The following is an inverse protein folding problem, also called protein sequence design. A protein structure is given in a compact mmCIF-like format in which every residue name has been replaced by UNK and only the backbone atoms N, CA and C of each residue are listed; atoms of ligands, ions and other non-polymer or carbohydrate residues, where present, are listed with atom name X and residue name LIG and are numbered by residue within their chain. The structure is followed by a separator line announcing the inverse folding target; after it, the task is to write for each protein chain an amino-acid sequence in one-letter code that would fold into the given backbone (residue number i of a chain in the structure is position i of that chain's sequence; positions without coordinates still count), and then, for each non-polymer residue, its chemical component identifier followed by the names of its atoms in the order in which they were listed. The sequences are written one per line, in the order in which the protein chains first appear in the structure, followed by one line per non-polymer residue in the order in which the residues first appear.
data_IF_476979738756
#
_entry.id   IF_476979738756
#
_cell.length_a   1.000
_cell.length_b   1.000
_cell.length_c   1.000
_cell.angle_alpha   90.00
_cell.angle_beta   90.00
_cell.angle_gamma   90.00
#
_symmetry.space_group_name_H-M   'P 1'
#
loop_
_entity.id
_entity.type
_entity.pdbx_description
1 polymer ?
#
# COMPACT_ATOMS: atom_id res chain seq x y z
N UNK A 1 12.02 20.03 5.07
CA UNK A 1 13.69 20.09 5.13
C UNK A 1 14.59 19.50 6.54
N UNK A 2 15.43 18.36 5.97
CA UNK A 2 15.97 17.98 6.56
C UNK A 2 17.76 18.73 7.17
N UNK A 3 17.10 20.20 6.94
CA UNK A 3 18.41 21.73 6.52
C UNK A 3 19.81 21.18 7.40
N UNK A 4 19.17 20.56 8.57
CA UNK A 4 20.25 20.74 9.83
C UNK A 4 20.66 19.42 9.81
N UNK A 5 20.32 18.33 9.04
CA UNK A 5 20.84 16.67 9.02
C UNK A 5 21.69 16.77 8.40
N UNK A 6 21.35 17.63 7.28
CA UNK A 6 22.09 17.12 5.29
C UNK A 6 23.49 17.62 5.81
N UNK A 7 23.45 18.31 6.72
CA UNK A 7 25.35 19.09 7.44
C UNK A 7 26.02 17.69 7.82
N UNK A 8 25.20 16.83 8.65
CA UNK A 8 25.76 15.55 9.22
C UNK A 8 25.94 14.56 8.70
N UNK A 9 25.07 14.55 7.44
CA UNK A 9 25.26 13.24 6.85
C UNK A 9 26.37 12.85 5.87
N UNK A 10 26.69 14.40 4.91
CA UNK A 10 27.70 14.62 3.76
C UNK A 10 29.16 13.96 4.55
N UNK A 11 29.58 14.03 5.53
CA UNK A 11 30.78 14.28 5.92
C UNK A 11 31.44 12.78 6.81
N UNK A 12 30.25 11.68 7.60
CA UNK A 12 30.51 10.67 8.63
C UNK A 12 29.93 9.80 8.60
N UNK A 13 29.44 9.27 7.39
CA UNK A 13 29.01 7.97 6.82
C UNK A 13 28.22 6.66 7.66
N UNK A 14 30.00 6.22 7.92
CA UNK A 14 29.50 4.95 8.91
C UNK A 14 29.24 5.71 10.60
N UNK A 15 29.25 6.74 11.13
CA UNK A 15 29.09 7.54 12.16
C UNK A 15 27.49 7.92 12.29
N UNK A 16 27.05 7.64 10.99
CA UNK A 16 25.61 8.26 10.96
C UNK A 16 24.93 7.21 10.77
N UNK A 17 23.76 7.27 11.50
CA UNK A 17 22.66 6.14 12.14
C UNK A 17 21.01 6.85 10.94
N UNK A 18 20.27 6.37 10.33
CA UNK A 18 18.75 6.74 10.22
C UNK A 18 18.15 5.76 11.03
N UNK A 19 17.45 5.99 11.88
CA UNK A 19 16.59 4.92 12.56
C UNK A 19 15.17 5.00 12.67
N UNK A 20 14.52 4.22 11.93
CA UNK A 20 12.78 3.88 11.45
C UNK A 20 12.54 3.27 12.91
N UNK A 21 11.69 4.15 13.27
CA UNK A 21 10.27 3.47 13.95
C UNK A 21 9.10 2.45 13.34
N UNK A 22 9.22 3.38 12.42
CA UNK A 22 7.72 2.56 11.81
C UNK A 22 7.85 2.42 10.57
N UNK A 23 9.14 1.14 10.01
CA UNK A 23 9.77 0.31 9.35
C UNK A 23 9.14 0.92 7.68
N UNK A 24 7.63 1.03 7.28
CA UNK A 24 7.20 1.48 6.36
C UNK A 24 7.81 2.76 5.42
N UNK A 25 8.36 3.64 6.41
CA UNK A 25 9.12 4.64 6.00
C UNK A 25 10.26 4.84 5.34
N UNK A 26 11.33 3.50 4.71
CA UNK A 26 11.83 2.87 4.13
C UNK A 26 12.22 3.41 3.16
N UNK A 27 10.84 3.22 1.87
CA UNK A 27 10.80 4.13 0.74
C UNK A 27 10.44 4.93 0.66
N UNK A 28 9.52 5.74 1.23
CA UNK A 28 10.02 7.16 1.22
C UNK A 28 10.98 7.51 2.04
N UNK A 29 11.72 7.34 2.77
CA UNK A 29 13.33 7.86 2.97
C UNK A 29 14.07 7.91 1.91
N UNK A 30 14.51 6.50 1.37
CA UNK A 30 15.26 6.12 0.31
C UNK A 30 15.25 7.13 -1.09
N UNK A 31 13.42 7.25 -1.48
CA UNK A 31 13.50 8.10 -2.55
C UNK A 31 13.63 9.99 -1.88
N UNK A 32 13.84 10.33 -0.81
CA UNK A 32 13.80 11.73 -0.07
C UNK A 32 15.64 11.61 0.22
N UNK A 33 16.60 11.02 -0.02
CA UNK A 33 17.64 10.97 0.63
C UNK A 33 18.48 11.90 -0.90
N UNK A 34 19.05 12.99 -0.74
CA UNK A 34 20.06 13.15 -2.12
C UNK A 34 20.76 12.72 -2.67
N UNK A 35 21.09 12.50 -3.85
CA UNK A 35 21.47 12.32 -4.74
C UNK A 35 23.42 12.52 -4.14
N UNK A 36 23.77 13.08 -3.70
CA UNK A 36 24.95 13.42 -3.42
C UNK A 36 25.35 12.71 -2.07
N UNK A 37 24.61 12.08 -1.60
CA UNK A 37 24.70 11.04 0.28
C UNK A 37 25.47 9.86 -0.40
N UNK A 38 26.86 9.62 -1.50
CA UNK A 38 26.82 8.62 -1.11
C UNK A 38 26.44 6.99 -1.21
N UNK A 39 27.05 6.19 -0.18
CA UNK A 39 26.63 5.28 0.13
C UNK A 39 25.88 5.04 1.00
N UNK A 40 24.61 4.54 1.44
CA UNK A 40 23.98 4.01 2.35
C UNK A 40 23.85 2.37 2.30
N UNK A 41 24.33 1.68 3.68
CA UNK A 41 23.43 0.67 4.09
C UNK A 41 22.38 0.63 4.42
N UNK A 42 21.46 -0.20 3.97
CA UNK A 42 19.91 -0.68 4.74
C UNK A 42 20.04 -1.79 5.01
N UNK A 43 20.12 -2.09 6.32
CA UNK A 43 20.26 -3.25 7.47
C UNK A 43 18.75 -3.87 7.64
N UNK A 44 17.55 -3.19 7.34
CA UNK A 44 16.14 -3.69 7.41
C UNK A 44 15.99 -4.48 6.22
N UNK A 45 15.22 -4.78 6.02
CA UNK A 45 14.79 -6.20 4.79
C UNK A 45 13.79 -5.06 4.30
N UNK A 46 13.72 -5.38 2.99
CA UNK A 46 12.53 -4.72 1.96
C UNK A 46 11.43 -5.46 1.96
N UNK A 47 10.25 -4.82 2.99
CA UNK A 47 8.58 -6.04 3.22
C UNK A 47 8.48 -5.99 1.62
N UNK A 48 8.50 -7.26 1.57
CA UNK A 48 7.77 -7.96 0.41
C UNK A 48 6.27 -7.57 0.15
N UNK A 49 5.27 -7.10 1.05
CA UNK A 49 3.97 -6.73 0.59
C UNK A 49 3.79 -5.35 -0.35
N UNK A 50 5.01 -4.23 -0.17
CA UNK A 50 5.70 -3.50 -0.84
C UNK A 50 5.55 -3.36 -2.41
N UNK A 51 6.46 -5.09 -2.78
CA UNK A 51 6.30 -4.87 -4.02
C UNK A 51 5.21 -5.30 -5.09
N UNK A 52 5.96 -5.47 -6.53
CA UNK A 52 5.23 -5.19 -7.22
C UNK A 52 4.80 -7.26 -7.73
N UNK A 53 5.86 -7.91 -7.17
CA UNK A 53 5.89 -9.14 -7.05
C UNK A 53 4.38 -9.95 -5.90
N UNK A 54 4.52 -9.43 -4.87
CA UNK A 54 3.52 -9.42 -4.09
C UNK A 54 1.89 -8.96 -4.83
N UNK A 55 1.43 -7.41 -4.81
CA UNK A 55 0.38 -7.31 -5.82
C UNK A 55 -0.15 -7.99 -6.88
N UNK A 56 1.36 -8.78 -7.54
CA UNK A 56 0.94 -9.43 -8.97
C UNK A 56 0.25 -10.67 -8.33
N UNK A 57 0.63 -11.59 -7.45
CA UNK A 57 0.14 -12.53 -6.24
C UNK A 57 -1.22 -12.57 -5.89
N UNK A 58 -1.27 -11.32 -5.18
CA UNK A 58 -2.83 -10.88 -4.77
C UNK A 58 -3.64 -10.90 -5.57
N UNK A 59 -3.29 -10.33 -7.16
CA UNK A 59 -4.53 -10.14 -8.71
C UNK A 59 -4.47 -11.18 -8.49
N UNK A 60 -3.57 -12.41 -8.39
CA UNK A 60 -3.64 -13.74 -9.15
C UNK A 60 -4.62 -14.28 -8.12
N UNK A 61 -4.43 -14.24 -6.92
CA UNK A 61 -5.60 -14.92 -5.36
C UNK A 61 -7.19 -14.79 -5.72
N UNK A 62 -6.82 -12.99 -6.19
CA UNK A 62 -8.39 -12.68 -6.69
C UNK A 62 -8.64 -13.35 -7.15
N UNK A 63 -8.38 -13.17 -8.40
CA UNK A 63 -8.56 -13.91 -9.83
C UNK A 63 -8.91 -15.28 -9.73
N UNK A 64 -8.60 -15.87 -9.24
CA UNK A 64 -8.82 -17.27 -8.52
C UNK A 64 -10.24 -17.62 -7.70
N UNK A 65 -10.32 -16.50 -6.82
CA UNK A 65 -11.55 -16.49 -5.89
C UNK A 65 -13.14 -16.25 -6.63
N UNK A 66 -12.71 -15.06 -7.13
CA UNK A 66 -13.92 -14.50 -8.37
C UNK A 66 -14.09 -15.54 -9.15
N UNK A 67 -13.50 -16.35 -9.98
CA UNK A 67 -13.72 -17.62 -10.74
C UNK A 67 -15.07 -17.83 -10.67
N UNK A 68 -16.14 -18.11 -12.13
CA UNK A 68 -17.09 -19.16 -11.65
C UNK A 68 -17.07 -20.22 -13.16
N UNK A 69 -17.85 -21.08 -12.93
CA UNK A 69 -17.96 -22.39 -13.36
C UNK A 69 -18.91 -22.48 -14.37
N UNK A 70 -18.95 -22.35 -15.93
CA UNK A 70 -19.66 -22.25 -16.71
C UNK A 70 -19.95 -23.47 -17.77
N UNK A 71 -20.76 -24.29 -17.37
CA UNK A 71 -20.42 -25.67 -18.00
C UNK A 71 -19.30 -26.11 -18.29
N UNK A 72 -19.05 -26.92 -18.65
CA UNK A 72 -17.22 -27.37 -19.00
C UNK A 72 -16.07 -26.24 -19.10
N UNK A 73 -16.30 -24.89 -19.08
CA UNK A 73 -15.63 -23.88 -18.72
C UNK A 73 -15.31 -23.22 -17.64
N UNK A 74 -14.71 -22.18 -17.97
CA UNK A 74 -14.48 -20.98 -16.51
C UNK A 74 -14.45 -19.94 -17.11
N UNK A 75 -15.19 -18.67 -16.45
CA UNK A 75 -15.25 -17.53 -16.28
C UNK A 75 -14.46 -16.60 -15.43
N UNK A 76 -13.73 -15.09 -15.92
CA UNK A 76 -13.41 -14.45 -14.87
C UNK A 76 -14.03 -13.37 -14.71
N UNK A 77 -13.74 -12.45 -13.36
CA UNK A 77 -14.61 -11.14 -13.42
C UNK A 77 -14.03 -9.98 -14.43
N UNK A 78 -14.35 -9.36 -14.61
CA UNK A 78 -13.78 -8.00 -15.83
C UNK A 78 -12.80 -7.08 -15.18
N UNK A 79 -13.29 -7.11 -13.69
CA UNK A 79 -12.09 -5.64 -12.83
C UNK A 79 -11.10 -6.39 -12.38
N UNK A 80 -11.18 -8.00 -12.65
CA UNK A 80 -9.70 -8.67 -11.97
C UNK A 80 -9.15 -9.14 -13.69
N UNK A 81 -9.77 -9.32 -14.42
CA UNK A 81 -9.18 -9.39 -15.36
C UNK A 81 -8.20 -8.15 -15.81
N UNK A 82 -8.86 -7.31 -16.19
CA UNK A 82 -8.64 -5.66 -16.29
C UNK A 82 -7.50 -5.54 -15.41
N UNK A 83 -7.42 -5.96 -14.01
CA UNK A 83 -6.21 -5.65 -12.73
C UNK A 83 -4.84 -6.22 -13.17
N UNK A 84 -5.17 -7.19 -13.51
CA UNK A 84 -4.02 -8.50 -14.30
C UNK A 84 -3.19 -8.13 -15.72
N UNK A 85 -4.18 -7.63 -16.36
CA UNK A 85 -4.04 -7.25 -17.80
C UNK A 85 -3.19 -6.04 -17.57
N UNK A 86 -3.38 -4.95 -16.70
CA UNK A 86 -2.69 -3.36 -16.66
C UNK A 86 -1.79 -3.79 -15.58
N UNK A 87 -1.27 -4.85 -14.97
CA UNK A 87 -0.47 -5.10 -14.01
C UNK A 87 1.05 -5.31 -15.17
N UNK A 88 2.30 -4.43 -14.29
CA UNK A 88 2.81 -4.33 -14.92
C UNK A 88 4.32 -5.45 -15.23
N UNK A 89 3.94 -6.70 -14.94
CA UNK A 89 4.64 -8.06 -15.41
C UNK A 89 3.84 -8.35 -16.11
N UNK A 90 2.89 -8.45 -16.74
CA UNK A 90 1.67 -8.92 -18.07
C UNK A 90 1.72 -7.55 -19.27
N UNK A 91 1.33 -6.20 -18.81
CA UNK A 91 1.48 -5.16 -19.84
C UNK A 91 2.73 -4.84 -20.34
N UNK A 92 3.98 -5.39 -19.48
CA UNK A 92 5.26 -5.12 -20.02
C UNK A 92 5.63 -6.08 -21.19
N UNK A 93 5.25 -7.36 -21.23
CA UNK A 93 5.22 -8.47 -22.22
C UNK A 93 4.83 -8.17 -23.48
N UNK A 94 3.16 -7.47 -23.26
CA UNK A 94 2.71 -7.56 -24.58
C UNK A 94 1.34 -6.62 -24.23
N UNK A 95 2.59 -5.24 -24.60
CA UNK A 95 1.70 -4.06 -24.33
C UNK A 95 0.68 -3.81 -25.36
N UNK A 96 0.51 -4.23 -26.83
CA UNK A 96 -0.32 -4.10 -27.55
C UNK A 96 -1.68 -5.18 -27.28
N UNK A 97 -1.08 -6.49 -27.21
CA UNK A 97 -2.07 -6.98 -26.82
C UNK A 97 -2.94 -7.01 -25.74
N UNK A 98 -2.35 -6.50 -24.50
CA UNK A 98 -2.96 -6.13 -23.37
C UNK A 98 -3.63 -4.90 -23.41
N UNK A 99 -3.58 -3.83 -23.83
CA UNK A 99 -4.15 -3.21 -24.63
C UNK A 99 -5.95 -3.31 -24.93
N UNK A 100 -5.40 -4.33 -26.43
CA UNK A 100 -6.47 -4.24 -27.38
C UNK A 100 -7.30 -5.41 -26.59
N UNK A 101 -6.67 -5.96 -25.41
CA UNK A 101 -8.07 -6.78 -24.89
C UNK A 101 -8.77 -6.10 -23.71
N UNK A 102 -8.25 -5.44 -23.09
CA UNK A 102 -8.65 -4.47 -22.24
C UNK A 102 -10.05 -3.54 -22.91
N UNK A 103 -9.39 -2.67 -24.39
CA UNK A 103 -10.55 -1.85 -24.75
C UNK A 103 -11.70 -3.17 -25.57
N UNK A 104 -11.52 -4.18 -25.80
CA UNK A 104 -12.44 -5.19 -26.66
C UNK A 104 -13.54 -5.73 -25.11
N UNK A 105 -13.37 -5.79 -23.56
CA UNK A 105 -13.66 -6.08 -22.78
C UNK A 105 -14.45 -4.61 -22.22
N UNK A 106 -14.12 -3.63 -22.37
CA UNK A 106 -15.27 -2.71 -22.20
C UNK A 106 -15.95 -1.99 -23.47
N UNK A 107 -15.79 -2.09 -24.51
CA UNK A 107 -16.33 -1.70 -25.38
C UNK A 107 -17.21 -2.77 -25.97
N UNK A 108 -17.33 -4.27 -25.28
CA UNK A 108 -18.21 -4.83 -25.30
C UNK A 108 -18.98 -5.40 -24.21
N UNK A 109 -18.89 -4.42 -23.25
CA UNK A 109 -19.51 -4.50 -21.67
C UNK A 109 -19.41 -5.74 -20.94
N UNK A 110 -18.54 -6.69 -21.22
CA UNK A 110 -18.55 -8.01 -20.93
C UNK A 110 -18.00 -8.18 -19.47
N UNK A 111 -19.10 -8.51 -18.86
CA UNK A 111 -19.13 -8.31 -17.00
C UNK A 111 -18.78 -9.69 -16.72
N UNK A 112 -18.44 -11.17 -17.27
CA UNK A 112 -17.76 -12.32 -17.29
C UNK A 112 -17.20 -12.71 -18.74
N UNK A 113 -15.61 -12.81 -18.49
CA UNK A 113 -14.79 -13.18 -19.18
C UNK A 113 -14.39 -14.32 -19.71
N UNK A 114 -14.92 -15.11 -20.49
CA UNK A 114 -14.40 -16.63 -20.63
C UNK A 114 -12.71 -16.89 -20.80
N UNK A 115 -12.28 -18.10 -20.17
CA UNK A 115 -10.95 -18.42 -19.68
C UNK A 115 -10.35 -18.41 -21.39
N UNK A 116 -11.02 -19.53 -22.51
CA UNK A 116 -10.38 -19.82 -23.85
C UNK A 116 -10.31 -18.28 -24.11
N UNK A 117 -11.14 -17.35 -24.27
CA UNK A 117 -10.85 -15.81 -24.78
C UNK A 117 -10.00 -15.27 -24.45
N UNK A 118 -9.37 -15.03 -23.32
CA UNK A 118 -8.26 -14.57 -22.65
C UNK A 118 -6.81 -15.41 -22.75
N UNK A 119 -6.58 -16.65 -22.90
CA UNK A 119 -5.70 -17.39 -23.64
C UNK A 119 -5.00 -17.01 -25.03
N UNK A 120 -4.52 -15.49 -25.21
CA UNK A 120 -4.80 -15.04 -26.31
C UNK A 120 -3.00 -15.53 -26.74
N UNK A 121 -2.26 -15.83 -25.60
CA UNK A 121 -0.77 -16.11 -25.48
C UNK A 121 -0.33 -16.96 -24.86
N UNK A 122 1.02 -17.65 -24.91
CA UNK A 122 1.13 -19.03 -24.03
C UNK A 122 1.38 -17.90 -22.64
N UNK A 123 1.17 -16.84 -22.19
CA UNK A 123 1.37 -16.47 -20.75
C UNK A 123 0.06 -15.99 -20.33
N UNK A 124 -0.69 -15.51 -20.86
CA UNK A 124 -2.00 -15.24 -20.46
C UNK A 124 -2.94 -16.42 -20.34
N UNK A 125 -2.45 -17.67 -21.44
CA UNK A 125 -3.11 -19.12 -21.00
C UNK A 125 -2.60 -19.50 -20.01
N UNK A 126 -1.65 -19.32 -19.02
CA UNK A 126 -1.14 -19.87 -18.07
C UNK A 126 -1.66 -19.10 -16.73
N UNK A 127 -1.76 -17.86 -17.01
CA UNK A 127 -2.51 -16.86 -15.87
C UNK A 127 -3.94 -17.22 -15.62
N UNK A 128 -4.84 -17.28 -16.94
CA UNK A 128 -6.45 -17.78 -17.09
C UNK A 128 -6.40 -19.26 -17.18
N UNK A 129 -5.87 -20.06 -16.28
CA UNK A 129 -5.74 -21.46 -16.29
C UNK A 129 -6.81 -21.80 -15.09
N UNK A 130 -7.67 -22.17 -14.40
CA UNK A 130 -8.28 -22.35 -13.37
C UNK A 130 -7.62 -23.28 -12.23
N UNK A 131 -7.41 -22.95 -11.28
CA UNK A 131 -7.35 -24.18 -9.94
C UNK A 131 -8.86 -24.27 -8.89
N UNK A 132 -8.41 -25.22 -8.92
CA UNK A 132 -9.98 -26.06 -7.52
C UNK A 132 -9.30 -26.02 -6.74
N UNK A 133 -8.37 -26.68 -6.21
CA UNK A 133 -7.78 -27.05 -4.75
C UNK A 133 -6.87 -26.52 -4.58
N UNK A 134 -6.07 -26.48 -3.23
CA UNK A 134 -5.15 -25.96 -2.86
C UNK A 134 -3.77 -26.65 -3.24
N UNK A 135 -3.88 -27.65 -4.25
CA UNK A 135 -2.28 -28.23 -4.46
C UNK A 135 -2.76 -27.42 -5.78
N UNK A 136 -3.80 -27.43 -6.99
CA UNK A 136 -3.79 -27.04 -7.80
C UNK A 136 -2.97 -25.61 -7.75
N UNK A 137 -3.89 -24.61 -7.14
CA UNK A 137 -3.63 -23.32 -6.56
C UNK A 137 -1.89 -23.14 -6.38
N UNK A 138 -1.24 -24.16 -5.86
CA UNK A 138 0.07 -24.12 -5.50
C UNK A 138 0.61 -24.01 -6.85
N UNK A 139 0.66 -25.21 -7.53
CA UNK A 139 1.09 -25.20 -8.80
C UNK A 139 0.80 -24.42 -9.71
N UNK A 140 -0.71 -23.87 -10.08
CA UNK A 140 -0.73 -22.98 -10.47
C UNK A 140 -0.07 -21.28 -10.37
N UNK A 141 0.19 -21.12 -8.78
CA UNK A 141 1.09 -19.97 -8.41
C UNK A 141 2.24 -19.73 -9.22
N UNK A 142 3.14 -21.37 -9.18
CA UNK A 142 4.76 -21.72 -9.04
C UNK A 142 4.80 -21.62 -10.70
N UNK A 143 3.44 -22.08 -11.78
CA UNK A 143 3.94 -22.06 -12.80
C UNK A 143 3.82 -20.58 -13.95
N UNK A 144 2.51 -19.67 -13.14
CA UNK A 144 2.62 -18.81 -13.82
C UNK A 144 3.87 -17.58 -12.93
N UNK A 145 4.55 -18.08 -11.94
CA UNK A 145 5.35 -16.88 -11.15
C UNK A 145 6.78 -17.32 -12.34
N UNK A 146 6.68 -18.75 -12.32
CA UNK A 146 8.23 -19.04 -13.11
C UNK A 146 8.03 -18.57 -14.83
N UNK A 147 6.69 -18.57 -14.76
CA UNK A 147 6.60 -17.87 -16.65
C UNK A 147 6.82 -16.35 -16.98
N UNK A 148 6.68 -15.90 -15.77
CA UNK A 148 6.54 -14.36 -15.57
C UNK A 148 7.80 -13.90 -15.30
N UNK A 149 8.81 -14.47 -14.48
CA UNK A 149 10.08 -14.52 -14.51
C UNK A 149 10.88 -14.84 -15.28
N UNK A 150 10.67 -15.86 -16.52
CA UNK A 150 11.00 -16.13 -17.98
C UNK A 150 10.99 -15.05 -18.76
N UNK A 151 10.37 -13.97 -18.71
CA UNK A 151 10.18 -12.83 -19.50
C UNK A 151 11.64 -11.75 -19.57
N UNK A 152 11.90 -10.83 -21.01
CA UNK A 152 12.30 -10.22 -20.73
C UNK A 152 12.06 -8.58 -20.27
N UNK A 153 12.58 -8.70 -18.90
CA UNK A 153 12.62 -7.05 -18.75
C UNK A 153 13.66 -6.09 -18.93
N UNK A 154 13.36 -5.20 -18.80
CA UNK A 154 14.18 -4.07 -19.75
C UNK A 154 14.27 -3.24 -18.21
N UNK A 155 15.16 -2.14 -17.88
CA UNK A 155 15.34 -1.34 -17.02
C UNK A 155 16.23 -1.83 -15.77
N UNK A 156 16.85 -1.23 -14.77
CA UNK A 156 18.00 -1.64 -13.60
C UNK A 156 16.80 -2.25 -12.51
N UNK A 157 15.36 -2.08 -12.71
CA UNK A 157 15.35 -3.04 -11.62
C UNK A 157 14.61 -4.17 -12.18
N UNK A 158 15.25 -4.87 -13.52
CA UNK A 158 14.69 -6.22 -14.22
C UNK A 158 15.52 -7.41 -13.17
N UNK A 159 16.15 -7.16 -12.60
CA UNK A 159 17.26 -8.31 -11.93
C UNK A 159 16.12 -8.35 -10.40
N UNK A 160 15.95 -7.43 -10.11
CA UNK A 160 15.08 -7.27 -8.84
C UNK A 160 13.50 -7.59 -8.76
N UNK A 161 13.23 -7.44 -10.03
CA UNK A 161 11.83 -8.06 -10.30
C UNK A 161 12.11 -9.44 -10.39
N UNK A 162 13.13 -9.96 -10.62
CA UNK A 162 12.91 -11.69 -10.97
C UNK A 162 13.75 -12.44 -9.28
N UNK A 163 14.06 -11.50 -9.15
CA UNK A 163 14.71 -11.90 -7.55
C UNK A 163 13.26 -12.06 -6.57
N UNK A 164 12.51 -11.17 -6.66
CA UNK A 164 11.24 -10.92 -6.09
C UNK A 164 10.13 -12.06 -6.31
N UNK A 165 9.99 -12.99 -7.47
CA UNK A 165 9.56 -13.49 -7.74
C UNK A 165 10.13 -15.03 -7.91
N UNK A 166 11.28 -14.83 -7.38
CA UNK A 166 12.25 -16.42 -6.83
C UNK A 166 11.41 -16.64 -5.35
N UNK A 167 11.88 -15.41 -4.58
CA UNK A 167 11.65 -15.58 -2.97
C UNK A 167 9.87 -16.34 -3.05
N UNK A 168 9.14 -15.31 -4.01
CA UNK A 168 7.83 -15.75 -3.33
C UNK A 168 7.59 -17.59 -3.84
N UNK A 169 8.46 -18.02 -5.02
CA UNK A 169 8.27 -19.29 -5.54
C UNK A 169 8.73 -20.35 -4.40
N UNK A 170 9.70 -19.92 -3.96
CA UNK A 170 10.60 -20.67 -2.77
C UNK A 170 9.51 -20.71 -1.31
N UNK A 171 9.00 -19.55 -1.30
CA UNK A 171 7.92 -19.28 -0.14
C UNK A 171 6.64 -20.28 -0.46
N UNK A 172 5.78 -20.06 -1.44
CA UNK A 172 4.99 -21.04 -2.01
C UNK A 172 5.11 -22.17 -1.72
N UNK A 173 6.83 -22.94 -2.39
CA UNK A 173 7.04 -23.97 -1.86
C UNK A 173 7.02 -24.51 -0.83
N UNK A 174 7.81 -23.70 -0.14
CA UNK A 174 8.27 -24.42 1.44
C UNK A 174 6.59 -24.40 2.27
N UNK A 175 5.38 -23.46 1.97
CA UNK A 175 4.12 -23.56 2.17
C UNK A 175 3.32 -25.36 1.85
N UNK A 176 3.55 -25.57 0.86
CA UNK A 176 3.13 -26.61 0.53
C UNK A 176 3.68 -27.47 0.92
N UNK A 177 5.26 -27.66 0.93
CA UNK A 177 5.87 -29.15 1.48
C UNK A 177 4.93 -29.18 3.04
N UNK A 178 5.23 -28.07 3.85
CA UNK A 178 4.81 -28.07 5.27
C UNK A 178 3.12 -28.81 5.23
N UNK A 179 2.44 -28.15 4.36
CA UNK A 179 0.68 -28.54 4.41
C UNK A 179 1.05 -29.99 3.94
N UNK A 180 1.64 -30.27 3.01
CA UNK A 180 1.95 -32.01 2.64
C UNK A 180 2.14 -32.83 3.61
N UNK A 181 3.43 -32.30 4.21
CA UNK A 181 4.09 -33.30 5.63
C UNK A 181 2.96 -33.23 6.68
N UNK A 182 2.09 -32.63 7.06
CA UNK A 182 0.81 -32.40 7.76
C UNK A 182 -0.44 -33.52 7.71
N UNK A 183 -0.19 -33.66 5.85
CA UNK A 183 -1.22 -34.30 5.77
C UNK A 183 -2.83 -33.32 6.14
N UNK A 184 -3.07 -32.29 5.69
CA UNK A 184 -4.02 -31.69 5.75
C UNK A 184 -4.57 -31.27 5.11
N UNK A 185 -5.98 -31.34 5.03
CA UNK A 185 -6.77 -31.70 3.85
C UNK A 185 -7.47 -29.97 4.51
N UNK A 186 -7.41 -29.05 2.94
CA UNK A 186 -7.44 -27.46 2.97
C UNK A 186 -8.39 -27.23 2.14
N UNK A 187 -9.20 -26.53 2.06
CA UNK A 187 -10.08 -25.40 1.27
C UNK A 187 -9.09 -24.70 0.20
N UNK A 188 -9.43 -24.09 -0.81
CA UNK A 188 -8.69 -23.31 -1.20
C UNK A 188 -8.89 -21.66 -0.69
N UNK A 189 -10.03 -21.58 0.08
CA UNK A 189 -9.97 -20.46 0.71
C UNK A 189 -9.08 -20.21 1.88
N UNK A 190 -8.83 -21.37 2.74
CA UNK A 190 -8.09 -21.31 3.67
C UNK A 190 -6.33 -21.12 3.48
N UNK A 191 -6.00 -21.92 1.93
CA UNK A 191 -4.61 -22.10 1.67
C UNK A 191 -4.53 -20.64 1.13
N UNK A 192 -5.11 -20.01 0.48
CA UNK A 192 -4.80 -18.65 0.06
C UNK A 192 -5.04 -17.65 1.29
N UNK A 193 -5.40 -18.13 2.12
CA UNK A 193 -5.36 -16.55 3.35
C UNK A 193 -4.32 -17.12 4.29
N UNK A 194 -3.66 -18.20 4.32
CA UNK A 194 -2.45 -18.37 4.36
C UNK A 194 -1.21 -18.00 3.87
N UNK A 195 -1.38 -18.34 2.48
CA UNK A 195 -0.55 -17.71 1.80
C UNK A 195 -0.40 -16.43 1.51
N UNK A 196 -1.02 -15.26 1.63
CA UNK A 196 -0.97 -14.04 1.81
C UNK A 196 -0.54 -13.64 3.37
N UNK A 197 -1.01 -14.42 4.75
CA UNK A 197 -0.51 -14.00 5.61
C UNK A 197 1.34 -14.58 5.86
N UNK A 198 1.27 -15.19 5.52
CA UNK A 198 2.93 -15.76 5.22
C UNK A 198 3.70 -14.61 4.48
N UNK A 199 3.28 -14.31 3.16
CA UNK A 199 4.11 -13.26 2.16
C UNK A 199 4.07 -12.43 2.89
N UNK A 200 2.57 -11.88 3.79
CA UNK A 200 2.63 -10.26 4.45
C UNK A 200 4.12 -9.90 4.83
N UNK A 201 4.11 -10.88 5.75
CA UNK A 201 5.44 -10.83 7.09
C UNK A 201 6.83 -11.13 6.59
N UNK A 202 7.15 -11.24 5.10
CA UNK A 202 8.23 -11.65 4.57
C UNK A 202 9.37 -10.04 4.17
N UNK A 203 10.36 -10.34 4.83
CA UNK A 203 11.22 -9.45 4.10
C UNK A 203 12.51 -9.87 3.40
N UNK A 204 12.77 -9.15 2.68
CA UNK A 204 13.84 -9.30 1.30
C UNK A 204 15.15 -8.48 1.67
N UNK A 205 15.85 -9.33 2.20
CA UNK A 205 17.63 -8.56 2.62
C UNK A 205 17.87 -7.69 1.57
N UNK A 206 18.28 -6.62 2.00
CA UNK A 206 19.30 -5.80 0.70
C UNK A 206 20.51 -6.50 0.41
N UNK A 207 20.87 -6.71 -0.87
CA UNK A 207 22.35 -7.51 -0.68
C UNK A 207 23.60 -5.54 -0.44
N UNK A 208 24.11 -5.91 0.24
CA UNK A 208 25.28 -4.38 0.50
C UNK A 208 26.46 -5.20 1.74
N UNK A 209 27.34 -4.52 1.65
CA UNK A 209 28.28 -4.40 2.41
C UNK A 209 27.90 -3.52 3.85
N UNK A 210 27.58 -4.38 4.68
CA UNK A 210 27.38 -3.99 5.82
C UNK A 210 28.00 -2.75 6.97
N UNK A 211 28.48 -2.10 6.51
CA UNK A 211 29.80 -1.41 7.27
C UNK A 211 30.27 0.31 6.64
N UNK A 212 29.84 0.45 5.36
CA UNK A 212 30.34 1.56 4.46
C UNK A 212 29.11 2.22 4.08
N UNK A 213 28.99 3.61 4.50
CA UNK A 213 27.84 4.55 4.37
C UNK A 213 27.26 4.79 5.55
N UNK A 214 25.99 5.82 5.44
CA UNK A 214 24.85 5.71 6.37
C UNK A 214 24.00 4.51 6.42
N UNK A 215 23.94 4.64 7.55
CA UNK A 215 23.17 3.18 8.17
C UNK A 215 21.94 3.76 8.19
N UNK A 216 20.91 2.81 7.77
CA UNK A 216 19.52 3.12 7.54
C UNK A 216 18.95 1.43 8.29
N UNK A 217 18.42 1.72 9.90
CA UNK A 217 18.01 0.58 10.44
C UNK A 217 16.85 1.06 11.41
N UNK A 218 15.95 -0.17 11.66
CA UNK A 218 15.24 -0.52 12.73
C UNK A 218 15.73 -0.28 13.93
N UNK A 219 14.88 0.13 14.92
CA UNK A 219 15.13 -0.07 16.39
C UNK A 219 15.71 -1.48 17.55
N UNK A 220 15.71 -2.69 16.57
CA UNK A 220 16.15 -3.17 16.83
C UNK A 220 17.28 -3.98 16.40
N UNK A 221 18.06 -3.77 15.52
CA UNK A 221 19.20 -3.11 14.39
C UNK A 221 20.30 -2.55 15.40
N UNK A 222 19.71 -1.70 15.94
CA UNK A 222 20.75 -0.72 16.51
C UNK A 222 21.20 -1.26 17.94
N UNK A 223 21.23 -2.50 18.26
CA UNK A 223 21.08 -2.98 19.32
C UNK A 223 23.14 -3.35 19.79
N UNK A 224 23.51 -2.95 20.17
CA UNK A 224 25.19 -2.96 20.64
C UNK A 224 26.22 -2.09 20.04
N UNK A 225 25.41 -1.21 18.95
CA UNK A 225 26.05 -0.60 17.97
C UNK A 225 25.86 1.06 18.63
N UNK A 226 27.08 1.68 18.37
CA UNK A 226 27.55 3.00 19.09
C UNK A 226 27.67 3.97 17.25
N UNK A 227 26.67 4.87 17.22
CA UNK A 227 26.74 5.87 16.19
C UNK A 227 27.03 7.54 17.18
N UNK A 228 27.68 8.56 16.56
CA UNK A 228 28.11 9.73 16.51
C UNK A 228 27.05 10.72 16.38
N UNK A 229 26.36 10.44 15.35
CA UNK A 229 24.85 11.06 14.59
C UNK A 229 23.94 10.33 14.77
N UNK A 230 22.55 10.61 15.15
CA UNK A 230 21.52 9.88 15.17
C UNK A 230 20.60 10.45 14.94
N UNK A 231 19.51 9.91 13.86
CA UNK A 231 18.57 10.56 13.52
C UNK A 231 17.29 9.78 13.59
N UNK A 232 16.14 9.62 14.16
CA UNK A 232 15.31 9.15 14.39
C UNK A 232 13.96 9.25 13.76
N UNK A 233 13.25 8.67 13.08
CA UNK A 233 12.35 9.17 11.96
C UNK A 233 10.71 8.64 13.21
N UNK A 234 9.74 9.14 12.51
CA UNK A 234 8.79 8.77 13.30
C UNK A 234 8.09 8.88 14.46
N UNK A 235 8.95 9.59 15.56
CA UNK A 235 9.27 9.17 17.15
C UNK A 235 7.85 10.05 17.74
N UNK A 236 6.59 8.68 17.08
CA UNK A 236 5.51 9.18 17.95
C UNK A 236 5.06 8.53 18.60
N UNK A 237 4.49 8.61 19.71
CA UNK A 237 4.04 7.44 20.84
C UNK A 237 3.66 6.02 20.54
N UNK A 238 2.22 6.32 19.26
CA UNK A 238 1.69 4.98 18.88
C UNK A 238 2.53 4.30 17.77
N UNK A 239 3.97 4.70 17.64
CA UNK A 239 4.86 3.92 16.98
C UNK A 239 6.36 3.74 18.19
N UNK A 240 6.18 4.64 19.18
CA UNK A 240 7.70 4.47 20.06
C UNK A 240 7.59 5.00 21.04
N UNK A 241 7.18 3.67 22.01
CA UNK A 241 7.30 2.62 22.17
C UNK A 241 6.36 1.87 21.24
N UNK A 242 5.26 2.34 21.29
CA UNK A 242 3.99 1.36 20.51
C UNK A 242 3.08 0.81 21.15
N UNK A 243 1.71 0.54 21.24
CA UNK A 243 0.99 -0.83 22.30
C UNK A 243 0.83 -1.53 21.63
N UNK A 244 1.68 -2.32 21.39
CA UNK A 244 1.86 -3.41 20.24
C UNK A 244 1.34 -5.31 21.24
N UNK A 245 1.74 -5.07 22.36
CA UNK A 245 1.18 -6.20 23.61
C UNK A 245 -0.31 -6.31 23.62
N UNK A 246 -0.78 -4.67 24.07
CA UNK A 246 -2.34 -4.80 24.72
C UNK A 246 -3.29 -5.70 23.30
N UNK A 247 -2.79 -6.20 22.08
CA UNK A 247 -3.34 -6.52 20.95
C UNK A 247 -3.10 -8.02 21.10
N UNK A 248 -1.94 -8.74 21.16
CA UNK A 248 -1.61 -9.83 20.16
C UNK A 248 -1.58 -10.66 21.19
N UNK A 249 -2.63 -10.80 22.20
CA UNK A 249 -2.88 -12.01 23.67
C UNK A 249 -3.97 -12.07 23.98
N UNK A 250 -4.75 -13.60 24.05
CA UNK A 250 -5.82 -13.80 24.88
C UNK A 250 -5.36 -13.93 26.13
N UNK A 251 -4.45 -13.58 26.95
CA UNK A 251 -3.99 -14.12 28.35
C UNK A 251 -4.21 -12.65 28.97
N UNK A 252 -5.09 -12.75 30.07
CA UNK A 252 -5.18 -11.95 30.67
C UNK A 252 -3.63 -11.03 31.64
N UNK A 253 -4.12 -9.90 32.01
CA UNK A 253 -2.87 -9.31 32.72
C UNK A 253 -2.48 -10.49 33.95
N UNK A 254 -3.48 -10.47 34.69
CA UNK A 254 -3.43 -11.17 35.97
C UNK A 254 -2.53 -12.74 36.08
N UNK A 255 -2.52 -13.69 34.79
CA UNK A 255 -2.30 -14.77 34.38
C UNK A 255 -0.75 -14.41 33.58
N UNK A 256 -0.71 -13.32 33.20
CA UNK A 256 0.79 -13.18 32.94
C UNK A 256 1.51 -12.86 33.93
N UNK A 257 1.62 -11.81 34.66
CA UNK A 257 2.01 -11.49 36.00
C UNK A 257 2.57 -12.69 37.15
N UNK A 258 1.05 -13.51 37.35
CA UNK A 258 1.44 -15.05 38.03
C UNK A 258 2.48 -15.62 37.80
N UNK A 259 2.30 -15.84 36.32
CA UNK A 259 3.16 -17.06 35.34
C UNK A 259 4.49 -16.38 34.58
N UNK A 260 5.22 -15.31 35.47
CA UNK A 260 5.83 -14.53 34.67
C UNK A 260 5.89 -14.35 33.18
N UNK A 261 5.26 -14.28 32.79
CA UNK A 261 5.24 -14.09 31.15
C UNK A 261 5.28 -12.20 30.80
N UNK A 262 6.19 -12.36 29.91
CA UNK A 262 6.47 -10.38 29.54
C UNK A 262 5.13 -9.99 29.75
N UNK A 263 5.14 -8.90 30.07
CA UNK A 263 4.35 -7.88 30.47
C UNK A 263 4.30 -6.82 29.71
N UNK A 264 3.08 -6.00 29.60
CA UNK A 264 3.46 -4.22 29.05
C UNK A 264 4.78 -3.53 29.90
N UNK A 265 4.94 -3.66 30.66
CA UNK A 265 5.78 -3.08 31.27
C UNK A 265 7.50 -3.38 30.99
N UNK A 266 7.51 -4.50 31.01
CA UNK A 266 8.71 -5.22 30.70
C UNK A 266 8.86 -5.18 28.96
N UNK A 267 7.82 -4.92 27.99
CA UNK A 267 8.05 -4.19 27.18
C UNK A 267 8.70 -2.68 26.65
N UNK A 268 7.85 -2.21 27.44
CA UNK A 268 8.25 -0.37 27.80
C UNK A 268 9.95 -0.24 27.98
N UNK A 269 10.39 -1.31 28.97
CA UNK A 269 11.57 -1.49 29.91
C UNK A 269 12.46 -1.79 28.98
N UNK A 270 12.25 -2.57 27.68
CA UNK A 270 13.32 -3.40 26.75
C UNK A 270 13.40 -2.34 25.80
N UNK A 271 12.04 -1.31 25.32
CA UNK A 271 12.29 -0.10 24.77
C UNK A 271 12.59 0.67 25.20
N UNK A 272 12.71 0.98 26.40
CA UNK A 272 13.51 2.20 26.84
C UNK A 272 14.65 1.76 27.29
N UNK A 273 15.01 0.66 27.35
CA UNK A 273 16.94 0.90 27.09
C UNK A 273 17.36 0.78 25.90
N UNK A 274 16.64 -0.33 24.62
CA UNK A 274 17.42 0.58 23.16
C UNK A 274 17.38 1.89 23.31
N UNK A 275 16.29 2.58 23.20
CA UNK A 275 16.31 4.51 22.75
C UNK A 275 17.49 4.97 23.90
N UNK A 276 17.23 4.65 25.14
CA UNK A 276 18.90 5.34 25.98
C UNK A 276 19.94 4.48 25.60
N UNK A 277 20.31 3.09 25.30
CA UNK A 277 21.68 2.54 24.78
C UNK A 277 21.58 3.52 23.60
N UNK A 278 21.28 4.15 22.55
CA UNK A 278 21.40 4.17 21.51
C UNK A 278 22.03 5.67 21.50
N UNK A 279 21.05 6.85 22.02
CA UNK A 279 21.69 7.65 22.07
C UNK A 279 22.92 8.23 23.42
N UNK A 280 22.91 7.62 24.15
CA UNK A 280 24.06 7.35 25.56
C UNK A 280 25.50 8.01 24.87
N UNK A 281 25.79 7.83 23.65
CA UNK A 281 27.13 7.96 23.13
C UNK A 281 27.06 8.90 21.91
N UNK A 282 25.90 9.23 21.50
CA UNK A 282 25.57 10.16 19.86
C UNK A 282 25.90 11.36 20.99
N UNK A 283 26.99 12.56 20.02
CA UNK A 283 26.87 13.36 19.95
C UNK A 283 25.89 14.50 19.59
N UNK A 284 25.32 14.20 18.33
CA UNK A 284 24.17 14.74 17.89
C UNK A 284 22.87 13.60 17.87
N UNK A 285 21.87 14.20 18.11
CA UNK A 285 20.61 13.53 18.39
C UNK A 285 19.11 14.24 17.93
N UNK A 286 18.57 13.63 16.52
CA UNK A 286 17.75 14.60 15.96
C UNK A 286 16.56 13.50 15.57
N UNK A 287 15.21 13.57 16.60
CA UNK A 287 13.78 13.10 16.92
C UNK A 287 13.02 13.49 15.60
N UNK A 288 12.10 12.98 15.07
CA UNK A 288 11.43 13.70 14.18
C UNK A 288 10.10 12.63 14.71
N UNK A 289 9.22 13.44 14.86
CA UNK A 289 7.42 13.06 14.85
C UNK A 289 6.28 13.70 14.09
N UNK A 290 5.55 13.44 13.71
CA UNK A 290 4.16 14.11 13.00
C UNK A 290 3.21 14.54 14.53
N UNK A 291 3.34 15.76 13.81
CA UNK A 291 2.25 16.65 14.70
C UNK A 291 0.99 16.47 14.52
N UNK A 292 0.63 15.95 13.11
CA UNK A 292 -0.98 15.97 12.33
C UNK A 292 -1.41 14.88 13.17
N UNK A 293 -2.93 14.76 13.08
CA UNK A 293 -3.15 13.79 13.99
C UNK A 293 -4.24 13.21 12.61
N UNK A 294 -4.15 11.78 12.65
CA UNK A 294 -4.99 11.11 11.68
C UNK A 294 -5.53 10.34 12.07
N UNK A 295 -6.51 9.17 11.29
CA UNK A 295 -7.19 8.11 11.74
C UNK A 295 -6.10 6.64 12.58
N UNK A 296 -4.96 7.05 11.97
CA UNK A 296 -4.13 6.28 12.55
C UNK A 296 -2.97 6.64 13.75
N UNK A 297 -2.84 7.77 14.01
CA UNK A 297 -1.62 8.33 14.76
C UNK A 297 -2.92 9.31 15.52
N UNK A 298 -2.74 10.10 16.84
CA UNK A 298 -2.86 10.87 17.67
C UNK A 298 -1.85 12.40 17.48
N UNK A 299 -0.62 11.87 16.56
CA UNK A 299 0.26 12.91 16.61
C UNK A 299 0.66 13.48 17.87
N UNK A 300 0.55 12.68 18.82
CA UNK A 300 1.15 12.51 20.18
C UNK A 300 3.19 12.90 19.61
N UNK A 301 3.89 13.55 20.53
CA UNK A 301 5.48 12.67 20.53
C UNK A 301 5.58 11.59 21.57
N UNK A 302 6.68 10.79 20.68
CA UNK A 302 7.00 9.94 21.45
C UNK A 302 7.14 10.21 23.00
N UNK A 303 6.75 9.66 24.73
CA UNK A 303 7.28 9.88 25.85
C UNK A 303 8.58 9.86 26.32
N UNK A 304 9.25 9.08 25.19
CA UNK A 304 11.18 9.33 25.73
C UNK A 304 11.57 11.13 24.80
N UNK A 305 10.61 11.65 24.29
CA UNK A 305 11.37 13.00 23.69
C UNK A 305 10.83 13.84 25.35
N UNK A 306 9.54 13.73 26.07
CA UNK A 306 9.38 14.29 27.20
C UNK A 306 10.39 14.08 28.06
N UNK A 307 10.51 12.92 28.54
CA UNK A 307 11.61 12.27 29.32
C UNK A 307 12.65 13.20 29.15
N UNK A 308 13.52 13.09 27.91
CA UNK A 308 14.24 13.88 27.39
C UNK A 308 14.18 15.39 27.92
N UNK A 309 13.02 16.22 27.72
CA UNK A 309 13.31 17.89 27.89
C UNK A 309 12.75 17.98 29.52
N UNK A 310 12.25 16.79 29.91
CA UNK A 310 11.84 17.28 31.78
C UNK A 310 13.06 16.74 32.64
N UNK A 311 13.23 15.72 32.51
CA UNK A 311 13.98 15.14 33.35
C UNK A 311 15.58 15.14 33.23
N UNK A 312 16.06 14.94 31.51
CA UNK A 312 17.60 15.20 31.84
C UNK A 312 18.41 16.43 31.84
N UNK A 313 18.17 17.00 31.97
CA UNK A 313 18.53 18.63 32.02
C UNK A 313 19.38 19.25 30.83
N UNK A 314 19.13 18.46 29.61
CA UNK A 314 19.78 18.69 27.91
C UNK A 314 18.75 19.78 27.77
N UNK A 315 19.89 20.94 26.73
CA UNK A 315 18.88 21.34 26.54
C UNK A 315 18.28 20.81 24.44
N UNK A 316 17.21 20.89 25.12
CA UNK A 316 16.22 20.22 24.24
C UNK A 316 15.75 21.13 23.06
N UNK A 317 16.26 21.23 21.52
CA UNK A 317 15.46 22.56 20.36
C UNK A 317 14.37 22.05 19.60
N UNK A 318 13.56 22.35 20.16
CA UNK A 318 12.26 22.21 19.03
C UNK A 318 12.20 22.59 18.06
N UNK A 319 11.73 22.76 17.08
CA UNK A 319 11.94 23.11 15.33
C UNK A 319 10.75 22.44 14.83
N UNK A 320 9.89 23.52 14.50
CA UNK A 320 8.71 23.00 13.41
C UNK A 320 9.34 22.96 12.00
N UNK A 321 8.88 21.54 11.29
CA UNK A 321 9.39 21.57 9.80
C UNK A 321 8.04 21.58 9.06
N UNK A 322 7.72 23.06 8.31
CA UNK A 322 6.43 23.03 7.33
C UNK A 322 6.74 22.89 6.35
N UNK A 323 5.58 21.66 5.54
CA UNK A 323 5.83 21.32 3.90
C UNK A 323 5.19 22.43 3.31
N UNK A 324 5.61 23.16 2.51
CA UNK A 324 4.83 24.28 1.88
C UNK A 324 3.91 23.19 0.29
N UNK A 325 2.86 22.93 0.30
CA UNK A 325 2.71 22.07 -0.38
C UNK A 325 2.07 23.43 -1.46
N UNK A 326 2.75 23.53 -1.93
CA UNK A 326 1.99 24.73 -3.20
C UNK A 326 0.96 24.20 -4.26
N UNK A 327 0.18 23.89 -3.82
CA UNK A 327 -1.09 23.40 -4.33
C UNK A 327 -1.36 24.67 -6.24
N UNK A 328 -0.92 24.26 -6.81
CA UNK A 328 -1.45 25.33 -8.14
C UNK A 328 -2.89 25.28 -8.02
N UNK A 329 -3.19 26.84 -7.89
CA UNK A 329 -4.69 27.02 -8.33
C UNK A 329 -5.37 26.71 -9.20
N UNK A 330 -6.03 25.70 -9.18
CA UNK A 330 -6.67 25.62 -10.20
C UNK A 330 -7.71 26.20 -11.09
N UNK A 331 -7.37 26.90 -12.12
CA UNK A 331 -8.80 27.56 -12.42
C UNK A 331 -9.92 26.83 -12.35
N UNK A 332 -10.92 27.65 -12.33
CA UNK A 332 -12.39 27.00 -11.96
C UNK A 332 -13.00 26.35 -13.12
N UNK A 333 -13.35 25.73 -13.21
CA UNK A 333 -14.09 24.97 -14.66
C UNK A 333 -15.31 25.65 -15.00
N UNK A 334 -14.85 26.59 -15.92
CA UNK A 334 -16.66 27.48 -16.55
C UNK A 334 -17.14 27.16 -17.49
N UNK A 335 -18.16 26.61 -17.14
CA UNK A 335 -18.76 26.86 -18.91
C UNK A 335 -20.01 27.91 -18.97
N UNK A 336 -19.62 28.93 -20.26
CA UNK A 336 -20.30 29.64 -20.53
C UNK A 336 -21.51 29.13 -21.39
N UNK A 337 -22.76 30.27 -20.75
CA UNK A 337 -23.98 29.83 -21.57
C UNK A 337 -24.35 30.33 -22.75
N UNK A 338 -23.57 29.90 -23.94
CA UNK A 338 -23.74 30.44 -25.06
C UNK A 338 -24.77 29.67 -25.62
N UNK A 339 -25.49 30.31 -27.07
CA UNK A 339 -26.26 29.88 -27.40
C UNK A 339 -26.47 28.51 -27.72
N UNK A 340 -25.21 27.35 -27.85
CA UNK A 340 -25.39 26.42 -28.11
C UNK A 340 -25.63 25.46 -27.07
N UNK A 341 -25.25 26.21 -25.72
CA UNK A 341 -25.78 25.55 -24.11
C UNK A 341 -27.26 26.07 -24.09
N UNK A 342 -27.43 26.98 -24.43
CA UNK A 342 -28.87 27.92 -24.30
C UNK A 342 -29.85 27.15 -25.12
N UNK A 343 -30.06 26.83 -26.37
CA UNK A 343 -31.09 25.81 -27.46
C UNK A 343 -30.94 24.18 -26.54
N UNK A 344 -29.55 23.50 -26.28
CA UNK A 344 -29.86 22.28 -25.81
C UNK A 344 -30.65 22.55 -24.03
N UNK A 345 -30.87 23.40 -23.30
CA UNK A 345 -31.59 23.69 -22.43
C UNK A 345 -32.33 24.26 -22.69
N UNK A 346 -33.10 24.89 -23.13
CA UNK A 346 -34.51 25.35 -23.91
C UNK A 346 -35.49 24.12 -24.28
N UNK A 347 -34.91 23.06 -24.77
CA UNK A 347 -35.63 21.44 -24.86
C UNK A 347 -36.22 20.70 -23.84
N UNK A 348 -35.86 21.15 -22.43
CA UNK A 348 -36.29 21.01 -20.86
C UNK A 348 -37.74 22.00 -20.34
N UNK A 349 -37.59 22.63 -21.09
CA UNK A 349 -38.74 23.77 -20.93
C UNK A 349 -39.93 24.21 -21.93
N UNK A 350 -39.79 23.84 -23.47
CA UNK A 350 -40.36 23.57 -24.07
C UNK A 350 -41.68 22.73 -24.05
N UNK A 351 -42.53 22.83 -23.89
CA UNK A 351 -44.10 22.02 -23.62
C UNK A 351 -44.13 21.06 -25.45
N UNK A 352 -43.81 20.85 -25.96
CA UNK A 352 -43.52 21.02 -26.97
C UNK A 352 -42.26 19.50 -27.53
N UNK A 353 -41.36 19.68 -26.44
CA UNK A 353 -40.37 18.60 -26.52
C UNK A 353 -40.64 17.37 -25.73
N UNK A 354 -40.05 16.14 -26.19
CA UNK A 354 -39.97 15.12 -25.53
C UNK A 354 -39.18 14.89 -24.48
N UNK A 355 -38.22 15.70 -24.68
CA UNK A 355 -37.20 15.66 -23.21
C UNK A 355 -38.04 16.38 -21.63
N UNK A 356 -37.97 15.45 -21.18
CA UNK A 356 -38.47 16.08 -19.58
C UNK A 356 -37.23 15.68 -18.31
N UNK A 357 -37.37 16.47 -17.68
CA UNK A 357 -36.11 16.93 -16.54
C UNK A 357 -36.32 15.62 -15.80
N UNK A 358 -35.79 14.51 -15.36
CA UNK A 358 -35.90 13.66 -14.72
C UNK A 358 -35.79 14.30 -12.94
N UNK A 359 -36.40 13.45 -12.20
CA UNK A 359 -35.86 14.13 -10.93
C UNK A 359 -34.12 13.70 -9.74
N UNK A 360 -33.78 12.72 -10.50
CA UNK A 360 -32.47 12.69 -10.89
C UNK A 360 -31.75 13.61 -11.34
N UNK A 361 -32.16 14.20 -12.31
CA UNK A 361 -31.48 15.14 -13.17
C UNK A 361 -31.61 16.48 -12.36
N UNK A 362 -32.73 16.87 -11.86
CA UNK A 362 -32.91 17.88 -10.86
C UNK A 362 -32.01 18.32 -9.77
N UNK A 363 -32.10 16.66 -9.05
CA UNK A 363 -30.97 16.83 -7.46
C UNK A 363 -29.59 17.13 -8.10
N UNK A 364 -29.28 16.58 -9.56
CA UNK A 364 -27.79 16.80 -9.95
C UNK A 364 -27.29 18.18 -9.93
N UNK A 365 -28.40 18.70 -10.60
CA UNK A 365 -28.18 20.27 -11.34
C UNK A 365 -28.36 21.29 -9.16
N UNK A 366 -28.90 21.06 -8.43
CA UNK A 366 -28.87 21.57 -7.47
C UNK A 366 -27.75 21.21 -6.82
N UNK A 367 -27.21 19.88 -6.68
CA UNK A 367 -25.97 19.61 -6.38
C UNK A 367 -25.54 20.38 -6.59
N UNK A 368 -24.98 20.12 -8.20
CA UNK A 368 -23.78 20.99 -9.02
C UNK A 368 -24.35 21.07 -10.35
N UNK A 369 -24.58 22.29 -10.59
CA UNK A 369 -25.00 22.69 -12.20
C UNK A 369 -23.34 22.37 -12.87
N UNK A 370 -22.63 22.18 -12.73
CA UNK A 370 -21.65 21.73 -13.99
C UNK A 370 -21.86 20.35 -14.06
N UNK A 371 -21.99 19.71 -13.15
CA UNK A 371 -22.22 18.34 -13.22
C UNK A 371 -23.37 17.91 -13.86
N UNK A 372 -24.09 18.76 -13.67
CA UNK A 372 -25.74 18.41 -14.81
C UNK A 372 -25.06 18.77 -16.00
N UNK A 373 -24.75 19.82 -16.47
CA UNK A 373 -24.07 19.80 -17.54
C UNK A 373 -23.70 19.04 -18.79
N UNK A 374 -22.34 18.38 -18.14
CA UNK A 374 -21.74 17.37 -18.32
C UNK A 374 -22.41 16.30 -18.65
N UNK A 375 -22.90 16.30 -17.83
CA UNK A 375 -24.05 14.16 -17.69
C UNK A 375 -25.21 14.35 -18.49
N UNK A 376 -26.07 15.79 -18.33
CA UNK A 376 -27.63 15.85 -18.88
C UNK A 376 -27.55 16.66 -20.05
N UNK A 377 -26.62 17.77 -20.22
CA UNK A 377 -26.62 18.58 -21.62
C UNK A 377 -25.20 18.08 -22.55
N UNK A 378 -24.31 18.08 -22.31
CA UNK A 378 -23.12 17.36 -23.13
C UNK A 378 -22.70 15.92 -23.27
N UNK A 379 -23.35 14.85 -22.37
CA UNK A 379 -23.84 13.38 -22.25
C UNK A 379 -22.58 13.07 -22.58
N UNK A 380 -21.69 13.65 -21.38
CA UNK A 380 -20.59 12.91 -21.28
C UNK A 380 -20.33 11.99 -20.26
N UNK A 381 -19.68 10.57 -20.83
CA UNK A 381 -20.27 9.20 -19.43
C UNK A 381 -18.73 9.53 -19.39
N UNK A 382 -18.62 9.07 -18.03
CA UNK A 382 -17.37 9.08 -17.29
C UNK A 382 -16.51 7.43 -18.04
N UNK A 383 -15.27 7.67 -18.17
CA UNK A 383 -14.32 6.30 -18.43
C UNK A 383 -14.26 5.70 -17.48
N UNK A 384 -15.11 4.58 -17.70
CA UNK A 384 -14.50 3.67 -16.68
C UNK A 384 -13.52 3.03 -16.15
N UNK A 385 -12.70 3.60 -17.08
CA UNK A 385 -11.15 3.68 -16.81
C UNK A 385 -10.26 4.32 -15.39
N UNK A 386 -11.44 4.94 -15.02
CA UNK A 386 -10.64 6.17 -14.13
C UNK A 386 -11.68 6.20 -12.89
N UNK A 387 -11.56 5.22 -11.87
CA UNK A 387 -12.46 5.22 -10.55
C UNK A 387 -11.70 6.27 -9.25
N UNK A 388 -12.18 7.69 -9.44
CA UNK A 388 -11.38 8.46 -8.90
C UNK A 388 -11.67 8.49 -7.37
N UNK A 389 -11.21 8.22 -6.33
CA UNK A 389 -10.87 8.26 -4.92
C UNK A 389 -11.90 8.74 -4.25
N UNK A 390 -12.94 10.07 -4.89
CA UNK A 390 -14.06 10.77 -4.31
C UNK A 390 -15.85 9.49 -4.13
N UNK A 391 -15.40 8.61 -4.85
CA UNK A 391 -16.87 7.85 -4.33
C UNK A 391 -17.14 7.24 -3.27
N UNK A 392 -16.13 7.65 -2.07
CA UNK A 392 -16.30 7.53 -0.73
C UNK A 392 -17.09 8.50 -0.15
N UNK A 393 -17.22 9.78 -0.54
CA UNK A 393 -17.67 10.79 -0.09
C UNK A 393 -19.66 10.55 -0.08
N UNK A 394 -19.86 9.59 -0.67
CA UNK A 394 -21.66 8.92 -0.89
C UNK A 394 -22.22 8.66 0.63
N UNK A 395 -20.77 7.86 0.93
CA UNK A 395 -21.07 6.93 2.34
C UNK A 395 -21.46 7.68 3.51
N UNK A 396 -21.46 9.09 3.32
CA UNK A 396 -21.93 10.15 4.41
C UNK A 396 -23.08 10.62 4.26
N UNK A 397 -23.77 10.09 4.57
CA UNK A 397 -25.32 10.38 5.07
C UNK A 397 -25.01 10.64 5.76
N UNK A 398 -25.48 11.77 6.90
CA UNK A 398 -26.12 12.02 7.67
C UNK A 398 -27.54 11.20 8.33
N UNK A 399 -27.15 10.24 9.31
CA UNK A 399 -28.29 9.51 10.01
C UNK A 399 -29.19 10.27 10.22
N UNK A 400 -31.08 10.51 9.73
CA UNK A 400 -31.59 11.37 10.13
C UNK A 400 -32.43 10.44 11.39
N UNK A 401 -32.03 10.94 12.22
CA UNK A 401 -32.62 10.22 13.89
C UNK A 401 -33.69 10.08 14.14
N UNK A 402 -34.17 8.53 13.72
CA UNK A 402 -35.57 8.21 13.89
C UNK A 402 -36.33 8.75 15.58
N UNK A 403 -36.91 9.95 15.23
CA UNK A 403 -37.78 10.63 16.24
C UNK A 403 -38.46 9.78 17.02
N UNK A 404 -38.12 9.65 18.47
CA UNK A 404 -39.00 9.21 19.11
C UNK A 404 -40.50 9.60 19.41
N UNK A 405 -41.27 9.14 18.84
CA UNK A 405 -42.71 9.14 19.79
C UNK A 405 -43.01 7.94 20.50
N UNK A 406 -43.57 8.65 21.29
CA UNK A 406 -44.43 7.77 22.87
C UNK A 406 -43.92 6.44 22.86
#
# INVERSE_FOLDING_TARGET
GLVGSEMCIRDRGKETAVVLTDENLLLPLLYALPADIGRVNVTMGFPLRQSLAYTFVERLVELQNHRRRKGDGCTFYHADVAGILAHPYVAECDAALTRTMHEEIVRDRRISVDAAWLGRNELLKRIFTPAATWRELSDYMLDVVAAVARQPYEGDDARQRVEFLAVIAEQVTKLRNSLDECDIDLTAEVYTSLLRRHLQTLRIPFEGEPLEGIQIMGILETRNLDFENVIILSMNDDNFPGNHMAQASFIPYNLRAAYELPTPEHHEGVYAYYFYRLIQRAKTVHMLYCSHADDKSTGEPSRYIYQLDYESGFDVRKVEVGVDVNLAETAPIEVPKDEGVMVRLERFVDAQSPATLSPTAFFRYVACPLRFYFHSIARLEADDRYDPPCRRADALRPHRGRGASR
#
